data_IF_153296163485
#
_entry.id   IF_153296163485
#
_cell.length_a   1.000
_cell.length_b   1.000
_cell.length_c   1.000
_cell.angle_alpha   90.00
_cell.angle_beta   90.00
_cell.angle_gamma   90.00
#
_symmetry.space_group_name_H-M   'P 1'
#
loop_
_entity.id
_entity.type
_entity.pdbx_description
1 polymer ?
#
# COMPACT_ATOMS: atom_id res chain seq x y z
N UNK A 1 17.57 -2.16 19.65
CA UNK A 1 18.16 -2.78 18.45
C UNK A 1 17.62 -3.17 16.97
N UNK A 2 18.21 -3.12 15.95
CA UNK A 2 17.10 -3.11 14.51
C UNK A 2 17.86 -4.82 14.16
N UNK A 3 16.78 -5.23 13.90
CA UNK A 3 16.62 -7.30 13.36
C UNK A 3 17.83 -7.31 12.51
N UNK A 4 18.53 -8.43 12.92
CA UNK A 4 19.70 -9.23 12.18
C UNK A 4 19.11 -9.57 10.82
N UNK A 5 17.63 -10.14 10.63
CA UNK A 5 17.19 -10.64 9.67
C UNK A 5 16.84 -9.92 8.42
N UNK A 6 16.29 -8.60 9.16
CA UNK A 6 16.23 -7.70 8.31
C UNK A 6 17.10 -6.86 7.40
N UNK A 7 18.45 -6.91 7.90
CA UNK A 7 19.68 -6.72 7.09
C UNK A 7 20.17 -8.03 6.43
N UNK A 8 20.14 -8.44 6.09
CA UNK A 8 20.30 -10.34 5.95
C UNK A 8 19.50 -9.86 4.25
N UNK A 9 18.64 -10.32 4.88
CA UNK A 9 17.61 -9.98 3.83
C UNK A 9 17.45 -8.78 2.74
N UNK A 10 17.68 -7.41 3.23
CA UNK A 10 17.83 -6.30 2.72
C UNK A 10 18.80 -6.27 1.56
N UNK A 11 20.18 -6.63 2.33
CA UNK A 11 21.49 -7.34 1.43
C UNK A 11 21.47 -8.48 0.34
N UNK A 12 20.23 -9.58 0.19
CA UNK A 12 19.99 -10.60 -0.37
C UNK A 12 19.16 -9.95 -1.61
N UNK A 13 17.59 -9.05 -1.01
CA UNK A 13 16.66 -8.79 -1.95
C UNK A 13 16.88 -7.71 -2.42
N UNK A 14 17.67 -6.27 -2.23
CA UNK A 14 18.43 -5.58 -3.14
C UNK A 14 19.94 -5.30 -3.62
N UNK A 15 20.27 -5.91 -4.60
CA UNK A 15 21.31 -6.47 -4.98
C UNK A 15 21.48 -5.45 -6.04
N UNK A 16 20.39 -5.11 -6.73
CA UNK A 16 19.96 -4.05 -7.69
C UNK A 16 19.28 -2.85 -6.88
N UNK A 17 20.04 -1.67 -7.01
CA UNK A 17 19.93 0.05 -6.29
C UNK A 17 18.22 0.33 -6.93
N UNK A 18 17.37 0.77 -6.28
CA UNK A 18 16.46 1.90 -6.72
C UNK A 18 16.49 3.04 -7.40
N UNK A 19 15.68 3.45 -8.63
CA UNK A 19 15.94 4.46 -9.23
C UNK A 19 17.30 4.91 -10.06
N UNK A 20 17.55 3.32 -10.69
CA UNK A 20 19.08 3.33 -11.04
C UNK A 20 19.29 4.38 -12.98
N UNK A 21 17.94 4.73 -13.44
CA UNK A 21 17.38 5.50 -13.83
C UNK A 21 17.06 7.17 -13.49
N UNK A 22 17.79 7.52 -12.52
CA UNK A 22 17.45 8.90 -11.73
C UNK A 22 16.54 9.46 -10.98
N UNK A 23 16.00 10.36 -10.99
CA UNK A 23 15.02 11.06 -10.86
C UNK A 23 13.39 10.89 -11.96
N UNK A 24 13.73 10.13 -13.64
CA UNK A 24 12.77 9.98 -14.42
C UNK A 24 12.36 12.34 -14.68
N UNK A 25 11.16 12.80 -14.70
CA UNK A 25 10.56 13.83 -14.69
C UNK A 25 10.47 14.86 -13.67
N UNK A 26 12.06 15.22 -13.92
CA UNK A 26 12.15 16.16 -12.25
C UNK A 26 11.29 17.70 -12.52
N UNK A 27 10.99 17.94 -13.85
CA UNK A 27 9.89 19.43 -13.51
C UNK A 27 8.90 19.31 -13.12
N UNK A 28 8.25 17.62 -13.42
CA UNK A 28 6.78 17.23 -12.95
C UNK A 28 7.10 17.43 -11.35
N UNK A 29 8.13 16.70 -10.56
CA UNK A 29 8.63 16.46 -9.27
C UNK A 29 8.33 17.92 -8.93
N UNK A 30 9.25 18.76 -9.32
CA UNK A 30 9.53 20.28 -8.47
C UNK A 30 7.86 21.11 -8.75
N UNK A 31 7.35 20.35 -9.53
CA UNK A 31 5.88 21.27 -10.20
C UNK A 31 5.11 21.00 -8.78
N UNK A 32 5.09 19.38 -8.52
CA UNK A 32 4.31 18.48 -7.72
C UNK A 32 4.65 19.01 -6.19
N UNK A 33 5.88 19.38 -5.94
CA UNK A 33 6.74 19.47 -4.86
C UNK A 33 6.18 20.98 -4.50
N UNK A 34 6.47 22.44 -5.41
CA UNK A 34 5.18 23.04 -5.49
C UNK A 34 4.32 23.76 -4.81
N UNK A 35 3.22 22.89 -5.69
CA UNK A 35 1.87 22.38 -5.56
C UNK A 35 1.32 22.11 -4.45
N UNK A 36 2.28 20.90 -3.46
CA UNK A 36 2.29 20.67 -2.70
C UNK A 36 1.35 19.31 -2.56
N UNK A 37 0.83 19.30 -1.41
CA UNK A 37 0.10 17.57 -1.32
C UNK A 37 -1.28 17.70 -2.22
N UNK A 38 -1.61 17.00 -2.59
CA UNK A 38 -2.54 16.99 -3.85
C UNK A 38 -3.44 15.06 -3.57
N UNK A 39 -4.48 14.85 -3.67
CA UNK A 39 -5.28 13.79 -3.32
C UNK A 39 -5.83 13.45 -4.78
N UNK A 40 -5.55 12.74 -5.59
CA UNK A 40 -6.43 12.77 -7.18
C UNK A 40 -8.17 11.67 -6.21
N UNK A 41 -8.67 12.29 -7.32
CA UNK A 41 -9.72 12.32 -6.65
C UNK A 41 -10.56 10.32 -7.34
N UNK A 42 -11.35 9.92 -6.39
CA UNK A 42 -12.58 8.79 -6.51
C UNK A 42 -13.22 8.88 -7.88
N UNK A 43 -13.01 7.77 -8.70
CA UNK A 43 -13.75 8.23 -10.30
C UNK A 43 -14.48 6.56 -10.21
N UNK A 44 -15.95 6.83 -11.29
CA UNK A 44 -16.43 5.62 -11.61
C UNK A 44 -15.80 4.59 -12.24
N UNK A 45 -15.67 3.43 -11.67
CA UNK A 45 -15.13 1.92 -12.74
C UNK A 45 -16.44 1.10 -12.98
N UNK A 46 -15.72 0.59 -14.07
CA UNK A 46 -16.49 -0.66 -14.56
C UNK A 46 -15.47 -1.65 -14.89
N UNK A 47 -15.96 -3.10 -13.70
CA UNK A 47 -14.74 -4.35 -14.07
C UNK A 47 -15.48 -5.14 -14.80
N UNK A 48 -14.71 -5.97 -15.27
CA UNK A 48 -14.94 -6.73 -16.43
C UNK A 48 -14.80 -7.77 -15.44
N UNK A 49 -15.26 -8.76 -15.25
CA UNK A 49 -15.47 -9.89 -14.82
C UNK A 49 -15.48 -11.14 -15.33
N UNK A 50 -14.39 -12.33 -14.88
CA UNK A 50 -13.74 -13.65 -15.33
C UNK A 50 -14.95 -14.75 -14.61
N UNK A 51 -14.63 -15.52 -15.17
CA UNK A 51 -15.28 -16.91 -14.60
C UNK A 51 -15.30 -17.10 -13.12
N UNK A 52 -16.26 -17.38 -11.85
CA UNK A 52 -16.23 -17.36 -10.90
C UNK A 52 -15.61 -19.11 -10.59
N UNK A 53 -15.19 -19.26 -9.93
CA UNK A 53 -14.18 -20.39 -8.96
C UNK A 53 -14.92 -20.31 -7.19
N UNK A 54 -14.69 -21.94 -7.29
CA UNK A 54 -14.82 -21.82 -5.63
C UNK A 54 -13.57 -22.34 -5.15
N UNK A 55 -13.00 -22.26 -3.99
CA UNK A 55 -11.76 -22.76 -3.61
C UNK A 55 -12.27 -22.39 -1.58
N UNK A 56 -11.76 -23.65 -1.29
CA UNK A 56 -11.89 -23.57 0.74
C UNK A 56 -12.93 -22.86 1.14
N UNK A 57 -14.22 -22.89 0.56
CA UNK A 57 -15.51 -21.89 0.93
C UNK A 57 -15.84 -20.87 0.48
N UNK A 58 -14.58 -20.64 -0.17
CA UNK A 58 -15.26 -18.86 -1.23
C UNK A 58 -15.53 -19.12 -2.08
N UNK A 59 -16.15 -17.65 -3.13
CA UNK A 59 -16.33 -17.42 -4.22
C UNK A 59 -15.01 -16.40 -4.93
N UNK A 60 -14.51 -17.00 -5.83
CA UNK A 60 -13.46 -16.22 -6.07
C UNK A 60 -13.65 -15.93 -7.66
N UNK A 61 -13.65 -15.00 -8.00
CA UNK A 61 -13.37 -14.39 -9.55
C UNK A 61 -12.48 -12.94 -9.71
N UNK A 62 -11.80 -13.01 -10.85
CA UNK A 62 -10.71 -11.78 -11.25
C UNK A 62 -11.43 -10.75 -12.35
N UNK A 63 -11.04 -10.03 -12.34
CA UNK A 63 -12.07 -9.21 -13.54
C UNK A 63 -10.80 -8.04 -13.10
N UNK A 64 -10.62 -7.14 -14.24
CA UNK A 64 -9.97 -5.96 -14.84
C UNK A 64 -10.82 -4.82 -15.46
N UNK A 65 -10.03 -3.65 -15.14
CA UNK A 65 -10.48 -2.32 -15.21
C UNK A 65 -9.40 -1.27 -15.69
N UNK A 66 -10.05 -0.30 -16.76
CA UNK A 66 -9.59 1.06 -17.14
C UNK A 66 -9.42 1.84 -15.58
N UNK A 67 -7.91 1.71 -15.14
CA UNK A 67 -7.29 2.52 -14.37
C UNK A 67 -7.52 4.40 -14.35
N UNK A 68 -8.10 4.59 -13.56
CA UNK A 68 -8.84 5.59 -13.74
C UNK A 68 -7.52 7.23 -13.32
N UNK A 69 -6.53 7.05 -13.16
CA UNK A 69 -4.48 7.26 -13.38
C UNK A 69 -4.56 7.56 -14.62
N UNK A 70 -4.66 8.67 -15.26
CA UNK A 70 -4.53 8.60 -16.57
C UNK A 70 -3.35 10.01 -16.45
N UNK A 71 -1.98 10.45 -15.30
CA UNK A 71 -0.91 11.27 -15.54
C UNK A 71 0.17 11.28 -16.33
N UNK A 72 0.57 11.99 -17.03
CA UNK A 72 1.98 11.77 -17.96
C UNK A 72 2.53 10.91 -17.50
N UNK A 73 3.40 10.14 -18.38
CA UNK A 73 4.51 9.46 -18.08
C UNK A 73 4.25 7.64 -17.43
N UNK A 74 2.49 7.48 -16.91
CA UNK A 74 1.64 6.46 -16.80
C UNK A 74 1.89 5.28 -17.46
N UNK A 75 2.80 4.30 -16.89
CA UNK A 75 2.69 3.22 -18.06
C UNK A 75 2.04 2.73 -18.45
N UNK A 76 1.97 2.14 -19.71
CA UNK A 76 0.73 1.52 -20.73
C UNK A 76 0.27 0.49 -20.00
N UNK A 77 1.23 -1.10 -19.51
CA UNK A 77 1.16 -1.95 -18.58
C UNK A 77 0.15 -1.49 -17.24
N UNK A 78 0.28 -0.26 -16.81
CA UNK A 78 -0.16 0.04 -15.93
C UNK A 78 -1.86 0.67 -15.84
N UNK A 79 -2.19 1.25 -17.06
CA UNK A 79 -3.48 1.11 -17.71
C UNK A 79 -4.62 0.52 -17.50
N UNK A 80 -4.33 -0.87 -17.37
CA UNK A 80 -5.27 -2.06 -17.11
C UNK A 80 -5.07 -2.59 -15.92
N UNK A 81 -6.04 -1.94 -14.94
CA UNK A 81 -6.29 -2.35 -12.91
C UNK A 81 -6.68 -3.85 -13.03
N UNK A 82 -6.21 -4.36 -12.34
CA UNK A 82 -6.68 -6.37 -12.48
C UNK A 82 -6.88 -6.56 -10.80
N UNK A 83 -7.74 -6.97 -10.56
CA UNK A 83 -8.36 -7.41 -9.31
C UNK A 83 -8.73 -8.52 -8.54
N UNK A 84 -9.15 -9.07 -7.78
CA UNK A 84 -9.52 -10.30 -7.19
C UNK A 84 -10.66 -10.21 -6.21
N UNK A 85 -12.03 -10.61 -6.44
CA UNK A 85 -12.77 -10.89 -5.42
C UNK A 85 -12.72 -12.01 -4.65
N UNK A 86 -13.08 -12.13 -3.74
CA UNK A 86 -13.11 -13.04 -2.43
C UNK A 86 -13.92 -13.39 -1.84
N UNK A 87 -15.49 -14.11 -1.82
CA UNK A 87 -16.43 -13.63 -0.99
C UNK A 87 -16.87 -14.95 -0.31
N UNK A 88 -17.72 -14.98 0.90
CA UNK A 88 -18.11 -16.05 1.37
C UNK A 88 -19.32 -16.59 0.24
N UNK A 89 -19.43 -17.82 0.55
CA UNK A 89 -20.63 -18.65 -0.15
C UNK A 89 -21.64 -18.04 -0.85
N UNK A 90 -22.48 -17.74 0.11
CA UNK A 90 -23.87 -16.84 0.25
C UNK A 90 -23.34 -15.53 1.22
N UNK A 91 -22.58 -14.64 -0.13
CA UNK A 91 -22.38 -13.08 -0.04
C UNK A 91 -24.01 -12.19 0.29
N UNK A 92 -23.97 -11.21 1.30
CA UNK A 92 -25.27 -10.85 1.62
C UNK A 92 -24.49 -9.11 1.34
N UNK A 93 -25.75 -7.96 1.42
CA UNK A 93 -24.98 -6.80 1.21
C UNK A 93 -24.50 -6.21 2.83
N UNK A 94 -25.04 -6.93 3.82
CA UNK A 94 -24.53 -6.83 5.18
C UNK A 94 -22.88 -7.60 5.19
N UNK A 95 -22.31 -8.35 4.29
CA UNK A 95 -20.91 -9.31 3.97
C UNK A 95 -20.19 -7.83 3.99
N UNK A 96 -19.24 -7.84 5.14
CA UNK A 96 -17.86 -6.66 5.25
C UNK A 96 -17.05 -7.13 4.39
N UNK A 97 -16.12 -6.08 3.16
CA UNK A 97 -15.56 -6.62 2.47
C UNK A 97 -13.92 -5.46 2.69
N UNK A 98 -13.05 -5.91 2.33
CA UNK A 98 -12.16 -5.68 2.50
C UNK A 98 -11.09 -5.41 1.92
N UNK A 99 -10.67 -4.26 1.03
CA UNK A 99 -9.40 -3.79 0.22
C UNK A 99 -8.44 -3.96 0.91
N UNK A 100 -7.75 -5.11 -0.41
CA UNK A 100 -6.14 -5.44 0.35
C UNK A 100 -5.24 -4.79 -0.95
N UNK A 101 -4.37 -4.36 -0.15
CA UNK A 101 -2.92 -3.07 -0.91
C UNK A 101 -1.58 -4.35 -1.08
N UNK A 102 -0.84 -3.86 -1.91
CA UNK A 102 0.09 -4.84 -1.92
C UNK A 102 1.18 -4.14 -1.16
N UNK A 103 2.31 -5.44 -0.48
CA UNK A 103 3.42 -4.82 0.25
C UNK A 103 4.43 -4.69 -1.16
N UNK A 104 5.47 -3.79 -0.91
CA UNK A 104 6.59 -4.07 -1.90
C UNK A 104 7.42 -5.13 -2.44
N UNK A 105 6.82 -5.55 -3.50
CA UNK A 105 7.33 -6.63 -4.41
C UNK A 105 5.96 -7.86 -3.98
N UNK A 106 4.86 -7.56 -4.06
CA UNK A 106 3.63 -8.55 -3.81
C UNK A 106 3.26 -8.51 -4.58
N UNK A 107 3.09 -9.38 -5.73
CA UNK A 107 2.53 -9.54 -6.97
C UNK A 107 2.00 -10.50 -7.26
N UNK A 108 1.19 -9.96 -7.95
CA UNK A 108 -0.85 -11.23 -8.11
C UNK A 108 -1.54 -11.08 -6.79
N UNK A 109 -2.02 -12.23 -6.93
CA UNK A 109 -3.26 -12.37 -5.55
C UNK A 109 -2.86 -13.31 -5.01
N UNK A 110 -2.14 -13.93 -4.74
CA UNK A 110 -2.25 -15.60 -4.88
C UNK A 110 -1.53 -15.80 -3.02
N UNK A 111 -0.45 -14.59 -2.72
CA UNK A 111 -0.21 -14.62 -1.61
C UNK A 111 -0.84 -13.88 -0.59
N UNK A 112 -1.73 -12.72 -0.88
CA UNK A 112 -2.63 -12.22 -0.01
C UNK A 112 -4.39 -12.65 0.24
N UNK A 113 -4.10 -13.81 -1.33
CA UNK A 113 -6.11 -14.83 -1.06
C UNK A 113 -5.27 -15.70 0.09
N UNK A 114 -4.35 -16.56 0.01
CA UNK A 114 -3.89 -17.63 1.00
C UNK A 114 -3.60 -16.84 2.43
N UNK A 115 -2.68 -16.24 2.68
CA UNK A 115 -2.34 -15.71 3.91
C UNK A 115 -3.36 -14.70 4.58
N UNK A 116 -4.45 -14.11 3.99
CA UNK A 116 -5.34 -13.70 4.58
C UNK A 116 -6.41 -13.32 3.94
N UNK A 117 -7.01 -13.23 2.75
CA UNK A 117 -8.19 -12.92 2.23
C UNK A 117 -9.52 -14.61 2.62
N UNK A 118 -8.70 -15.83 2.07
CA UNK A 118 -9.32 -17.13 2.43
C UNK A 118 -9.77 -17.42 4.14
N UNK A 119 -8.73 -16.98 4.78
CA UNK A 119 -8.71 -16.76 6.57
C UNK A 119 -10.09 -15.98 6.96
N UNK A 120 -10.18 -14.64 6.34
CA UNK A 120 -11.32 -13.62 6.25
C UNK A 120 -12.16 -14.53 5.85
N UNK A 121 -12.69 -15.09 4.74
CA UNK A 121 -14.35 -15.70 4.79
C UNK A 121 -14.71 -16.71 5.69
N UNK A 122 -13.45 -17.12 6.76
CA UNK A 122 -14.19 -17.83 8.05
C UNK A 122 -14.69 -17.06 8.80
N UNK A 123 -14.36 -15.49 9.10
CA UNK A 123 -14.46 -14.48 9.46
C UNK A 123 -16.21 -13.92 9.22
N UNK A 124 -16.45 -14.42 8.16
CA UNK A 124 -17.58 -13.86 6.95
C UNK A 124 -17.46 -12.41 6.41
N UNK A 125 -16.04 -11.95 6.07
CA UNK A 125 -15.28 -11.41 5.78
C UNK A 125 -15.10 -11.13 4.24
N UNK A 126 -15.52 -10.55 3.28
CA UNK A 126 -15.11 -10.88 1.91
C UNK A 126 -13.72 -9.90 1.80
N UNK A 127 -13.09 -10.26 0.47
CA UNK A 127 -11.61 -9.62 0.17
C UNK A 127 -12.00 -9.06 -1.44
N UNK A 128 -11.49 -7.92 -1.58
CA UNK A 128 -10.83 -7.50 -3.04
C UNK A 128 -9.62 -6.95 -3.12
N UNK A 129 -8.68 -8.13 -4.08
CA UNK A 129 -7.12 -7.62 -3.81
C UNK A 129 -7.07 -7.48 -5.15
N UNK A 130 -6.17 -5.64 -5.09
CA UNK A 130 -5.83 -5.26 -5.86
C UNK A 130 -4.87 -5.79 -6.62
N UNK A 131 -4.28 -5.65 -7.70
CA UNK A 131 -2.41 -5.99 -8.41
C UNK A 131 -2.26 -4.41 -8.64
N UNK A 132 -0.79 -4.20 -7.98
CA UNK A 132 -0.60 -2.79 -7.56
C UNK A 132 -0.08 -2.65 -9.28
N UNK A 133 0.17 -1.39 -9.43
CA UNK A 133 0.37 -1.09 -10.69
C UNK A 133 2.32 -1.00 -10.61
N UNK A 134 2.46 -1.16 -11.70
CA UNK A 134 4.17 -1.54 -11.77
C UNK A 134 4.90 -2.97 -11.43
N UNK A 135 3.83 -3.61 -10.90
CA UNK A 135 3.88 -5.18 -10.48
C UNK A 135 3.21 -6.16 -11.44
N UNK A 136 3.64 -7.28 -11.26
CA UNK A 136 3.03 -8.43 -11.78
C UNK A 136 2.96 -8.17 -13.67
N UNK A 137 1.13 -8.09 -14.07
CA UNK A 137 0.88 -7.71 -15.35
C UNK A 137 0.78 -6.33 -15.49
N UNK A 138 1.01 -5.30 -14.28
CA UNK A 138 1.12 -3.98 -15.03
C UNK A 138 2.57 -3.70 -15.00
N UNK A 139 3.70 -4.53 -14.72
CA UNK A 139 4.85 -3.50 -14.66
C UNK A 139 5.63 -3.45 -16.14
N UNK A 140 6.25 -2.19 -15.91
CA UNK A 140 6.74 -2.07 -17.41
C UNK A 140 7.79 -2.50 -18.28
N UNK A 141 7.98 -2.15 -19.35
CA UNK A 141 9.12 -3.24 -19.59
C UNK A 141 10.40 -2.72 -19.76
N UNK A 142 11.19 -3.51 -18.89
CA UNK A 142 12.91 -3.49 -18.35
C UNK A 142 12.76 -2.74 -17.24
N UNK A 143 11.66 -3.06 -16.25
CA UNK A 143 11.92 -2.78 -14.87
C UNK A 143 12.10 -4.53 -14.07
N UNK A 144 12.79 -4.07 -13.26
CA UNK A 144 13.10 -6.20 -12.99
C UNK A 144 12.96 -5.81 -11.43
N UNK A 145 11.43 -6.85 -11.55
CA UNK A 145 10.91 -7.07 -10.04
C UNK A 145 10.48 -5.98 -9.43
N UNK A 146 10.43 -6.08 -8.28
CA UNK A 146 9.73 -4.38 -7.24
C UNK A 146 11.05 -3.38 -7.46
N UNK A 147 12.19 -3.00 -7.86
CA UNK A 147 13.08 -2.68 -8.40
C UNK A 147 12.66 -1.16 -9.16
N UNK A 148 11.79 -0.29 -9.07
CA UNK A 148 11.35 0.84 -9.81
C UNK A 148 12.71 1.43 -10.60
N UNK A 149 12.47 1.89 -11.87
CA UNK A 149 13.81 2.30 -12.35
C UNK A 149 14.02 3.81 -12.35
N UNK A 150 12.96 4.25 -11.74
CA UNK A 150 12.98 6.10 -12.20
C UNK A 150 12.21 6.42 -10.60
N UNK A 151 12.41 7.84 -9.82
CA UNK A 151 12.03 8.23 -8.76
C UNK A 151 10.58 8.36 -8.81
N UNK A 152 10.36 9.28 -10.54
CA UNK A 152 9.07 9.41 -10.36
C UNK A 152 8.13 8.29 -10.57
N UNK A 153 8.64 7.24 -11.19
CA UNK A 153 8.04 6.39 -11.08
C UNK A 153 7.08 5.56 -9.63
N UNK A 154 7.90 5.64 -8.57
CA UNK A 154 7.45 5.43 -7.43
C UNK A 154 6.23 6.89 -6.71
N UNK A 155 5.81 7.79 -7.35
CA UNK A 155 5.02 8.71 -6.98
C UNK A 155 3.88 8.57 -8.36
N UNK A 156 3.96 8.00 -9.39
CA UNK A 156 2.91 7.65 -10.01
C UNK A 156 2.61 6.13 -9.88
N UNK A 157 3.16 5.69 -9.03
CA UNK A 157 3.07 4.34 -8.55
C UNK A 157 1.72 4.27 -7.20
N UNK A 158 2.28 4.91 -6.68
CA UNK A 158 1.73 5.92 -5.27
C UNK A 158 0.21 6.30 -5.31
N UNK A 159 0.74 7.32 -6.30
CA UNK A 159 -1.00 8.56 -6.61
C UNK A 159 -1.98 7.38 -7.23
N UNK A 160 -1.58 6.80 -8.48
CA UNK A 160 -2.44 5.92 -8.95
C UNK A 160 -3.34 4.87 -7.94
N UNK A 161 -2.50 3.96 -7.16
CA UNK A 161 -2.74 2.62 -6.02
C UNK A 161 -3.78 3.64 -4.95
N UNK A 162 -3.71 4.89 -4.67
CA UNK A 162 -4.65 5.70 -3.91
C UNK A 162 -5.67 6.11 -4.79
N UNK A 163 -6.02 6.19 -5.76
CA UNK A 163 -6.98 6.94 -6.68
C UNK A 163 -7.65 5.29 -7.04
N UNK A 164 -6.97 4.30 -7.44
CA UNK A 164 -7.67 3.47 -7.41
C UNK A 164 -8.44 2.94 -6.76
N UNK A 165 -7.30 2.75 -5.09
CA UNK A 165 -8.15 2.43 -4.26
C UNK A 165 -9.51 2.73 -3.54
N UNK A 166 -9.70 4.06 -3.48
CA UNK A 166 -10.88 4.99 -3.77
C UNK A 166 -11.60 4.57 -4.34
N UNK A 167 -11.23 4.55 -5.77
CA UNK A 167 -12.58 4.05 -6.48
C UNK A 167 -13.27 2.82 -6.46
N UNK A 168 -12.02 1.87 -6.32
CA UNK A 168 -13.19 0.47 -5.81
C UNK A 168 -13.98 0.90 -4.82
N UNK A 169 -13.67 1.67 -3.29
CA UNK A 169 -14.15 1.85 -2.25
C UNK A 169 -14.90 2.04 -2.58
N UNK A 170 -15.26 2.64 -4.45
CA UNK A 170 -16.69 3.87 -4.32
C UNK A 170 -17.77 2.83 -5.04
N UNK A 171 -16.88 2.14 -5.83
CA UNK A 171 -17.74 0.76 -6.38
C UNK A 171 -18.16 -0.32 -5.56
N UNK A 172 -17.59 -0.99 -4.62
CA UNK A 172 -17.76 -1.75 -3.38
C UNK A 172 -19.13 -1.16 -3.34
N UNK A 173 -19.54 -0.14 -2.96
CA UNK A 173 -20.79 0.90 -2.70
C UNK A 173 -21.84 0.74 -3.23
N UNK A 174 -21.45 0.84 -4.69
CA UNK A 174 -22.28 0.92 -5.76
C UNK A 174 -22.64 -0.69 -6.00
N UNK A 175 -22.13 -1.42 -5.40
CA UNK A 175 -22.45 -2.96 -5.58
C UNK A 175 -23.17 -3.07 -4.22
N UNK A 176 -23.33 -2.25 -3.59
CA UNK A 176 -24.68 -2.19 -1.93
C UNK A 176 -23.89 -2.82 -0.96
N UNK A 177 -22.30 -3.56 -1.13
CA UNK A 177 -21.72 -3.40 0.35
C UNK A 177 -21.70 -2.01 1.10
N UNK A 178 -22.34 -2.12 2.29
CA UNK A 178 -22.08 -0.91 3.01
C UNK A 178 -21.14 -1.08 4.24
N UNK A 179 -20.11 -2.19 4.71
CA UNK A 179 -19.18 -2.79 5.59
C UNK A 179 -17.79 -2.89 4.75
N UNK A 180 -17.23 -1.68 4.64
CA UNK A 180 -16.01 -1.47 4.01
C UNK A 180 -15.11 -1.20 4.95
N UNK A 181 -13.58 -1.99 4.12
CA UNK A 181 -12.39 -1.96 4.78
C UNK A 181 -11.28 -1.40 3.85
N UNK A 182 -10.17 -1.54 4.41
CA UNK A 182 -8.91 -1.02 3.71
C UNK A 182 -7.64 -1.87 4.51
N UNK A 183 -6.68 -2.77 3.69
CA UNK A 183 -6.13 -3.52 4.57
C UNK A 183 -4.46 -3.66 4.18
N UNK A 184 -2.99 -3.32 4.45
CA UNK A 184 -2.08 -3.72 4.03
C UNK A 184 -0.78 -3.80 5.11
N UNK A 185 0.24 -4.68 4.33
CA UNK A 185 1.62 -4.55 4.77
C UNK A 185 2.43 -3.91 4.45
N UNK A 186 3.23 -3.18 5.39
CA UNK A 186 4.04 -2.59 4.72
C UNK A 186 3.41 -1.22 3.42
N UNK A 187 4.28 -1.08 2.50
CA UNK A 187 4.17 0.18 1.60
C UNK A 187 2.26 -0.23 1.64
N UNK A 188 1.66 -1.11 1.45
CA UNK A 188 0.58 -1.51 1.63
C UNK A 188 -0.35 -0.75 2.82
N UNK A 189 0.31 -1.22 3.84
CA UNK A 189 -0.18 -0.88 5.01
C UNK A 189 -0.69 1.13 4.60
N UNK A 190 0.96 1.27 4.24
CA UNK A 190 0.69 3.05 4.22
C UNK A 190 -0.56 3.18 2.66
N UNK A 191 -0.48 2.55 1.87
CA UNK A 191 -1.53 3.05 1.15
C UNK A 191 -3.11 2.53 1.90
N UNK A 192 -3.40 1.57 2.58
CA UNK A 192 -4.34 1.47 2.89
C UNK A 192 -4.54 2.50 4.40
N UNK A 193 -3.92 2.99 4.75
CA UNK A 193 -3.70 4.27 5.40
C UNK A 193 -4.46 5.49 4.94
N UNK A 194 -4.06 6.13 4.15
CA UNK A 194 -4.18 6.96 2.91
C UNK A 194 -5.64 6.37 2.37
N UNK A 195 -6.01 5.58 1.62
CA UNK A 195 -7.50 5.05 1.02
C UNK A 195 -8.50 5.55 2.50
N UNK A 196 -8.44 4.50 3.35
CA UNK A 196 -9.23 4.77 4.66
C UNK A 196 -9.36 6.35 4.87
N UNK A 197 -8.45 7.13 5.39
CA UNK A 197 -8.46 8.39 5.73
C UNK A 197 -9.39 9.05 4.81
N UNK A 198 -9.35 8.92 3.31
CA UNK A 198 -10.09 9.53 2.33
C UNK A 198 -11.21 8.90 2.88
N UNK A 199 -11.88 8.03 3.33
CA UNK A 199 -12.89 7.25 2.60
C UNK A 199 -14.17 8.20 3.09
N UNK A 200 -15.25 8.76 2.07
CA UNK A 200 -16.06 9.94 2.94
C UNK A 200 -16.90 8.84 4.26
N UNK A 201 -17.17 7.68 4.07
CA UNK A 201 -17.78 7.02 4.99
C UNK A 201 -17.34 5.97 6.22
N UNK A 202 -17.36 5.81 7.24
CA UNK A 202 -16.62 5.42 7.83
C UNK A 202 -16.20 3.52 7.39
N UNK A 203 -14.78 3.62 7.66
CA UNK A 203 -14.12 2.45 7.07
C UNK A 203 -13.27 1.22 8.29
N UNK A 204 -13.15 0.17 8.16
CA UNK A 204 -12.23 -0.39 8.74
C UNK A 204 -10.78 -0.22 8.36
N UNK A 205 -9.49 -0.05 9.13
CA UNK A 205 -8.38 0.44 8.32
C UNK A 205 -7.42 -0.74 9.50
N UNK A 206 -6.72 -2.10 8.79
CA UNK A 206 -5.73 -2.77 9.00
C UNK A 206 -4.25 -2.27 8.27
N UNK A 207 -3.52 -0.97 9.17
CA UNK A 207 -2.44 -0.95 8.87
C UNK A 207 -1.17 -1.23 9.36
N UNK A 208 -0.76 -2.31 8.78
CA UNK A 208 0.37 -3.46 9.44
C UNK A 208 1.51 -2.88 8.90
N UNK A 209 2.73 -2.91 10.26
CA UNK A 209 4.26 -2.51 9.95
C UNK A 209 4.71 -1.93 8.59
N UNK A 210 4.02 -0.01 8.90
CA UNK A 210 3.36 0.44 7.73
C UNK A 210 4.06 2.17 8.26
N UNK A 211 4.99 2.79 7.95
CA UNK A 211 5.34 3.77 8.12
C UNK A 211 4.31 5.14 8.01
N UNK A 212 4.63 5.71 8.81
CA UNK A 212 3.75 7.42 8.64
C UNK A 212 3.92 8.13 7.45
N UNK A 213 5.21 7.97 6.48
CA UNK A 213 5.15 8.43 5.70
C UNK A 213 6.39 7.88 4.84
N UNK A 214 6.42 8.21 3.62
CA UNK A 214 7.63 7.02 2.64
C UNK A 214 8.76 7.62 3.21
N UNK A 215 8.67 9.13 3.08
CA UNK A 215 10.01 9.33 3.45
C UNK A 215 11.19 9.03 4.38
N UNK A 216 10.21 8.03 5.93
CA UNK A 216 10.91 7.25 6.96
C UNK A 216 11.37 6.37 6.05
N UNK A 217 10.53 5.81 5.08
CA UNK A 217 11.24 4.52 4.46
C UNK A 217 12.36 4.64 3.51
N UNK A 218 12.44 5.39 2.83
CA UNK A 218 13.88 5.79 1.79
C UNK A 218 14.93 6.57 2.32
N UNK A 219 14.81 7.25 3.76
CA UNK A 219 15.67 8.30 4.43
C UNK A 219 16.19 7.88 5.53
N UNK A 220 15.47 7.02 6.36
CA UNK A 220 15.75 6.61 7.66
C UNK A 220 15.89 5.24 7.25
N UNK A 221 14.96 4.59 7.13
CA UNK A 221 15.12 3.20 7.29
C UNK A 221 16.33 2.72 6.27
N UNK A 222 16.30 1.07 6.19
CA UNK A 222 17.39 0.24 5.69
C UNK A 222 17.47 0.52 3.99
N UNK A 223 16.37 0.55 3.48
CA UNK A 223 16.58 1.19 2.64
C UNK A 223 17.12 1.88 1.57
N UNK A 224 16.93 3.52 2.66
CA UNK A 224 18.22 3.95 2.19
C UNK A 224 19.66 3.79 1.65
N UNK A 225 20.20 3.28 1.88
CA UNK A 225 21.26 2.26 1.53
C UNK A 225 21.22 1.62 0.17
N UNK A 226 20.24 1.47 -0.39
CA UNK A 226 19.61 0.18 -1.45
C UNK A 226 19.33 1.37 -2.81
N UNK A 227 19.63 2.87 -2.57
CA UNK A 227 19.17 3.72 -3.35
C UNK A 227 20.43 4.28 -4.83
N UNK A 228 19.85 4.51 -5.41
CA UNK A 228 21.22 5.03 -6.25
C UNK A 228 21.89 6.50 -6.71
N UNK A 229 21.86 7.20 -5.27
CA UNK A 229 22.48 8.27 -4.66
C UNK A 229 23.15 9.28 -5.70
N UNK A 230 24.42 8.56 -6.18
CA UNK A 230 25.00 9.03 -6.93
C UNK A 230 24.64 9.70 -8.34
N UNK A 231 23.65 9.01 -9.20
CA UNK A 231 22.90 8.81 -10.20
C UNK A 231 21.38 10.19 -10.02
N UNK A 232 21.23 9.96 -8.77
CA UNK A 232 20.41 11.08 -8.52
C UNK A 232 20.96 12.35 -8.26
N UNK A 233 21.91 12.64 -7.58
CA UNK A 233 22.71 13.77 -7.53
C UNK A 233 23.30 14.19 -8.71
N UNK A 234 24.02 13.38 -9.65
CA UNK A 234 24.24 13.75 -10.76
C UNK A 234 23.17 14.68 -11.48
N UNK A 235 21.78 14.36 -11.88
CA UNK A 235 21.11 15.21 -12.33
C UNK A 235 20.76 16.00 -11.66
N UNK A 236 21.17 16.58 -11.09
CA UNK A 236 21.25 17.88 -10.00
C UNK A 236 22.63 18.40 -9.76
N UNK A 237 23.40 18.42 -11.03
CA UNK A 237 24.76 18.71 -11.27
C UNK A 237 25.54 18.63 -10.03
N UNK A 238 25.07 17.67 -9.32
CA UNK A 238 25.75 17.31 -8.33
C UNK A 238 26.39 18.52 -6.46
N UNK A 239 24.89 18.55 -6.51
CA UNK A 239 24.60 20.05 -5.92
C UNK A 239 25.27 18.95 -4.45
N UNK A 240 25.03 17.86 -4.39
CA UNK A 240 24.53 17.28 -3.36
C UNK A 240 23.26 17.40 -2.26
N UNK A 241 22.22 17.68 -2.99
CA UNK A 241 21.23 18.28 -2.84
C UNK A 241 19.90 17.24 -2.80
N UNK A 242 20.22 15.84 -3.35
CA UNK A 242 18.88 14.48 -3.83
C UNK A 242 18.87 14.05 -2.55
N UNK A 243 19.34 13.85 -1.25
CA UNK A 243 19.10 13.85 0.06
C UNK A 243 17.34 14.44 0.23
N UNK A 244 18.18 15.49 0.11
CA UNK A 244 17.19 16.68 0.82
C UNK A 244 15.40 16.64 0.01
N UNK A 245 15.67 16.75 -1.45
CA UNK A 245 15.03 16.91 -2.55
C UNK A 245 13.80 15.51 -2.06
N UNK A 246 14.55 14.36 -2.12
CA UNK A 246 13.76 13.28 -1.52
C UNK A 246 12.76 13.20 -0.90
N UNK A 247 13.57 13.52 0.66
CA UNK A 247 13.08 13.77 1.39
C UNK A 247 11.49 14.39 1.89
N UNK A 248 11.65 15.90 1.19
CA UNK A 248 11.09 17.12 0.97
C UNK A 248 9.74 16.46 0.27
N UNK A 249 10.21 15.50 -1.03
CA UNK A 249 8.97 14.66 -2.54
C UNK A 249 8.37 13.86 -1.39
N UNK A 250 8.98 13.37 -0.92
CA UNK A 250 8.23 12.17 -0.02
C UNK A 250 7.40 12.36 1.31
N UNK A 251 7.66 13.60 1.83
CA UNK A 251 6.84 14.24 3.17
C UNK A 251 5.48 14.75 2.71
N UNK A 252 5.18 14.75 1.49
CA UNK A 252 4.15 15.25 0.68
C UNK A 252 2.81 13.63 0.82
N UNK A 253 3.74 12.44 1.40
CA UNK A 253 2.58 11.57 1.79
C UNK A 253 2.79 11.17 2.89
N UNK A 254 3.21 11.87 3.81
CA UNK A 254 3.22 12.04 5.29
C UNK A 254 1.33 12.09 5.62
N UNK A 255 1.12 10.96 6.13
CA UNK A 255 -0.54 10.73 6.81
C UNK A 255 -1.22 11.88 7.65
N UNK A 256 -0.59 12.87 7.90
CA UNK A 256 -0.66 14.20 8.74
C UNK A 256 -1.15 14.75 8.10
N UNK A 257 -1.00 14.87 6.44
CA UNK A 257 -1.67 15.55 5.76
C UNK A 257 -2.90 15.30 5.74
N UNK A 258 -3.13 14.06 5.49
CA UNK A 258 -4.49 13.38 5.48
C UNK A 258 -6.00 13.36 6.66
N UNK A 259 -6.83 13.67 6.04
CA UNK A 259 -7.94 13.99 7.25
C UNK A 259 -7.67 12.09 8.26
N UNK A 260 -7.88 12.87 9.46
CA UNK A 260 -8.31 11.70 10.61
C UNK A 260 -9.62 10.95 10.03
N UNK A 261 -8.96 9.43 10.49
CA UNK A 261 -10.74 8.52 9.71
C UNK A 261 -11.83 9.25 10.85
N UNK A 262 -12.95 9.21 10.27
CA UNK A 262 -13.94 9.40 10.58
C UNK A 262 -14.44 8.05 12.31
N UNK A 263 -13.68 7.13 12.12
CA UNK A 263 -14.36 5.96 13.34
C UNK A 263 -12.45 5.56 13.71
N UNK A 264 -11.54 6.43 14.45
CA UNK A 264 -10.90 6.12 14.73
C UNK A 264 -10.61 4.92 15.37
N UNK A 265 -11.37 4.29 16.33
CA UNK A 265 -11.75 2.66 16.80
C UNK A 265 -11.91 1.73 16.09
N UNK A 266 -12.04 1.77 14.73
CA UNK A 266 -11.66 1.08 13.37
C UNK A 266 -10.54 1.02 13.06
N UNK A 267 -9.50 1.97 12.98
CA UNK A 267 -8.06 1.70 12.85
C UNK A 267 -7.17 0.70 14.01
N UNK A 268 -6.92 -0.31 13.12
CA UNK A 268 -5.74 -1.18 13.95
C UNK A 268 -4.33 -1.19 13.40
N UNK A 269 -3.50 -1.13 14.30
CA UNK A 269 -2.72 -0.92 13.79
C UNK A 269 -1.55 -2.08 14.36
N UNK A 270 -0.35 -2.60 13.54
CA UNK A 270 0.68 -3.64 13.89
C UNK A 270 1.78 -2.99 13.62
N UNK A 271 2.75 -3.12 14.65
CA UNK A 271 4.14 -2.10 14.26
C UNK A 271 5.31 -3.30 15.08
N UNK A 272 6.31 -3.56 14.22
CA UNK A 272 7.41 -4.33 14.44
C UNK A 272 8.63 -3.53 15.58
N UNK A 273 8.65 -3.91 16.57
CA UNK A 273 9.81 -3.04 17.80
C UNK A 273 11.15 -3.14 17.54
N UNK A 274 11.54 -3.97 16.22
CA UNK A 274 13.07 -4.35 16.16
C UNK A 274 13.07 -3.94 14.04
N UNK A 275 11.91 -2.89 13.60
CA UNK A 275 12.04 -2.90 12.12
C UNK A 275 13.03 -2.08 11.82
N UNK A 276 13.47 -2.46 10.89
CA UNK A 276 15.21 -2.16 10.46
C UNK A 276 14.48 -1.35 8.55
N UNK A 277 13.37 -1.43 8.33
CA UNK A 277 12.53 -0.93 7.41
C UNK A 277 12.11 0.43 7.58
N UNK A 278 11.36 0.29 8.28
CA UNK A 278 10.37 1.25 9.39
C UNK A 278 10.69 1.54 10.57
N UNK A 279 11.35 2.85 10.78
CA UNK A 279 11.94 3.29 12.28
C UNK A 279 10.68 3.47 13.01
N UNK A 280 10.27 2.47 14.32
CA UNK A 280 9.10 2.38 15.19
C UNK A 280 8.57 3.45 15.92
N UNK A 281 8.98 4.82 15.57
CA UNK A 281 8.67 6.41 15.67
C UNK A 281 7.48 6.55 14.94
N UNK A 282 7.97 6.03 13.44
CA UNK A 282 6.91 6.41 12.45
C UNK A 282 5.58 5.54 12.71
N UNK A 283 5.73 4.74 13.32
CA UNK A 283 4.33 3.87 13.52
C UNK A 283 3.42 4.92 14.74
N UNK A 284 4.24 5.27 15.73
CA UNK A 284 3.46 6.00 16.99
C UNK A 284 3.00 7.24 16.25
N UNK A 285 4.01 7.80 15.04
CA UNK A 285 3.59 9.37 14.95
C UNK A 285 1.89 9.10 13.97
N UNK A 286 2.25 7.39 13.53
CA UNK A 286 0.90 7.72 12.78
C UNK A 286 -0.48 6.87 14.05
N UNK A 287 -0.47 6.51 15.08
CA UNK A 287 -1.21 5.58 16.20
C UNK A 287 -1.20 7.73 16.96
N UNK A 288 -0.30 8.37 17.33
CA UNK A 288 -0.98 9.28 17.96
C UNK A 288 -1.51 10.51 17.25
N UNK A 289 -1.19 10.49 15.90
CA UNK A 289 -2.21 11.44 14.86
C UNK A 289 -3.82 10.92 14.89
N UNK A 290 -3.98 9.66 14.80
CA UNK A 290 -5.39 8.78 14.88
C UNK A 290 -5.27 7.94 16.43
N UNK A 291 -6.02 9.82 17.48
CA UNK A 291 -6.21 9.28 18.37
C UNK A 291 -7.48 8.27 18.61
N UNK A 292 -7.61 7.12 19.32
CA UNK A 292 -8.23 6.53 19.90
C UNK A 292 -8.35 5.14 18.51
N UNK A 293 -7.35 4.96 17.65
CA UNK A 293 -7.09 3.72 16.91
C UNK A 293 -6.45 2.96 18.00
N UNK A 294 -6.59 1.36 17.95
CA UNK A 294 -5.27 0.22 18.55
C UNK A 294 -4.04 -0.05 18.27
N UNK A 295 -3.41 -0.51 18.52
CA UNK A 295 -1.99 -0.62 18.28
C UNK A 295 -1.64 -1.90 18.53
N UNK A 296 -0.98 -3.10 18.31
CA UNK A 296 -0.05 -4.25 18.87
C UNK A 296 1.21 -4.32 18.42
N UNK A 297 1.89 -4.59 19.67
CA UNK A 297 3.40 -4.19 19.00
C UNK A 297 3.88 -5.68 19.32
N UNK A 298 4.73 -6.26 18.08
CA UNK A 298 5.18 -7.01 17.52
C UNK A 298 7.03 -7.05 18.25
N UNK A 299 7.42 -8.52 18.40
CA UNK A 299 8.94 -8.22 19.19
C UNK A 299 9.97 -8.97 18.29
N UNK A 300 9.84 -8.35 17.22
CA UNK A 300 10.64 -8.67 15.75
C UNK A 300 10.91 -7.32 14.62
N UNK A 301 12.12 -7.77 13.63
CA UNK A 301 11.89 -6.61 12.42
C UNK A 301 10.62 -6.95 11.60
N UNK A 302 10.89 -6.25 10.60
CA UNK A 302 10.09 -6.01 9.11
C UNK A 302 9.47 -7.82 8.79
N UNK A 303 10.84 -8.42 8.94
CA UNK A 303 10.95 -9.48 7.80
C UNK A 303 10.22 -10.81 8.59
N UNK A 304 10.95 -10.49 9.89
CA UNK A 304 10.46 -11.75 11.02
C UNK A 304 8.63 -11.20 11.30
N UNK A 305 8.02 -10.27 10.72
CA UNK A 305 6.30 -9.74 11.05
C UNK A 305 5.74 -9.99 9.99
N UNK A 306 6.34 -10.20 8.84
CA UNK A 306 6.25 -10.70 7.53
C UNK A 306 6.03 -12.30 7.59
N UNK A 307 7.13 -13.03 8.22
CA UNK A 307 7.42 -14.31 7.55
C UNK A 307 5.96 -14.97 8.45
N UNK A 308 6.01 -14.30 10.22
CA UNK A 308 6.16 -15.46 11.51
C UNK A 308 4.73 -14.70 11.82
N UNK A 309 4.12 -13.32 11.59
CA UNK A 309 2.95 -13.05 12.26
C UNK A 309 1.85 -12.63 11.44
N UNK A 310 1.51 -13.34 10.36
CA UNK A 310 0.34 -13.44 9.40
C UNK A 310 -0.79 -13.85 10.64
N UNK A 311 -0.98 -14.00 11.44
CA UNK A 311 -2.41 -14.37 12.62
C UNK A 311 -2.25 -12.78 13.31
N UNK A 312 -1.38 -12.04 13.83
CA UNK A 312 -1.65 -10.47 13.65
C UNK A 312 -2.20 -9.74 12.40
N UNK A 313 -1.40 -9.77 11.27
CA UNK A 313 -2.35 -9.06 10.42
C UNK A 313 -3.78 -9.58 10.62
N UNK A 314 -3.83 -10.87 10.51
CA UNK A 314 -5.13 -11.03 9.81
C UNK A 314 -6.29 -10.76 11.08
N UNK A 315 -5.77 -10.96 12.94
CA UNK A 315 -7.06 -10.42 13.83
C UNK A 315 -7.00 -9.10 13.60
N UNK A 316 -5.93 -8.34 12.74
CA UNK A 316 -5.91 -6.72 13.24
C UNK A 316 -7.36 -6.64 11.93
N UNK A 317 -7.52 -7.33 10.72
CA UNK A 317 -8.09 -6.81 9.89
C UNK A 317 -9.59 -6.81 10.66
N UNK A 318 -9.71 -8.12 11.45
CA UNK A 318 -11.55 -8.67 11.83
C UNK A 318 -11.28 -7.39 13.01
N UNK A 319 -10.45 -7.21 13.90
CA UNK A 319 -10.53 -6.42 14.90
C UNK A 319 -11.34 -5.16 14.39
N UNK A 320 -10.22 -4.49 13.24
CA UNK A 320 -10.79 -3.47 12.53
C UNK A 320 -12.60 -3.01 12.34
N UNK A 321 -13.17 -4.62 11.61
CA UNK A 321 -14.40 -4.69 11.33
C UNK A 321 -15.06 -4.89 12.42
N UNK A 322 -15.04 -5.41 13.72
CA UNK A 322 -15.52 -5.59 14.75
C UNK A 322 -15.90 -4.06 15.54
N UNK A 323 -15.00 -3.31 15.25
CA UNK A 323 -15.14 -1.71 15.91
C UNK A 323 -15.92 -0.76 14.47
N UNK A 324 -16.33 -1.04 13.64
CA UNK A 324 -17.18 -0.85 12.24
C UNK A 324 -18.59 -0.67 12.17
#
# INVERSE_FOLDING_TARGET
>A
MTSILDRLYASQSNKRLFFRQGWGDLPLLKDLLAAGFCIPPARDLTIVWGHERREKGARIRQGSYVSPFGAPGFPQESRTGYVELVLPQAPTRETPVCLHFAATGDEGFARRRIVLALPLVRHGIGSLILENPFYGKRRPPGQHGKMLNRFVDLYLMGAATVQEGRSLLQWLRGEGYGRLGACGISMGGHIAAQVGALSPEPAAIAACITPHSASAVFTEGILKDYLAWDVLDQELEGSGRAFDLMRDFLNLTDIRHYPIPSRPRACFLVAAAQDAYIPPESAMILHRHWRGSDMRWLKCGHVGAFLFHRRDFLEAIVKAFEQL
#
